data_IF_280860068157
#
_entry.id   IF_280860068157
#
_cell.length_a   1.000
_cell.length_b   1.000
_cell.length_c   1.000
_cell.angle_alpha   90.00
_cell.angle_beta   90.00
_cell.angle_gamma   90.00
#
_symmetry.space_group_name_H-M   'P 1'
#
loop_
_entity.id
_entity.type
_entity.pdbx_description
1 polymer ?
#
# COMPACT_ATOMS: atom_id res chain seq x y z
N UNK A 1 -10.79 -22.17 30.99
CA UNK A 1 -9.19 -22.22 30.18
C UNK A 1 -9.35 -22.53 28.82
N UNK A 2 -9.42 -21.72 27.63
CA UNK A 2 -8.77 -21.86 26.18
C UNK A 2 -8.15 -22.59 25.53
N UNK A 3 -8.24 -23.66 25.01
CA UNK A 3 -7.19 -25.07 24.66
C UNK A 3 -6.19 -23.86 23.44
N UNK A 4 -5.20 -24.42 23.50
CA UNK A 4 -3.90 -23.98 22.17
C UNK A 4 -4.76 -23.89 21.21
N UNK A 5 -4.52 -22.20 20.92
CA UNK A 5 -4.83 -22.06 19.76
C UNK A 5 -3.97 -22.36 18.27
N UNK A 6 -4.70 -23.33 17.60
CA UNK A 6 -3.81 -23.87 16.11
C UNK A 6 -4.13 -23.25 14.96
N UNK A 7 -3.24 -22.27 14.88
CA UNK A 7 -3.16 -21.53 13.64
C UNK A 7 -2.94 -22.10 12.26
N UNK A 8 -2.96 -22.12 11.12
CA UNK A 8 -2.33 -22.81 9.85
C UNK A 8 -3.14 -24.69 9.91
N UNK A 9 -3.81 -24.83 10.15
CA UNK A 9 -3.97 -25.92 10.66
C UNK A 9 -5.09 -26.65 9.35
N UNK A 10 -6.05 -25.63 8.56
CA UNK A 10 -6.69 -25.53 7.61
C UNK A 10 -5.93 -25.17 6.52
N UNK A 11 -6.53 -25.89 4.98
CA UNK A 11 -5.45 -25.96 3.84
C UNK A 11 -5.79 -24.45 3.06
N UNK A 12 -7.22 -23.70 3.66
CA UNK A 12 -7.12 -22.15 3.61
C UNK A 12 -6.32 -21.43 4.05
N UNK A 13 -5.99 -21.89 5.35
CA UNK A 13 -4.97 -21.41 6.39
C UNK A 13 -3.72 -21.04 5.67
N UNK A 14 -3.47 -21.99 4.27
CA UNK A 14 -2.20 -21.91 4.11
C UNK A 14 -1.71 -21.04 2.74
N UNK A 15 -3.14 -21.09 2.11
CA UNK A 15 -3.00 -19.95 0.74
C UNK A 15 -2.37 -18.54 1.03
N UNK A 16 -1.64 -18.59 0.00
CA UNK A 16 -1.17 -16.49 -0.02
C UNK A 16 -2.06 -15.90 -0.20
N UNK A 17 -2.06 -14.91 0.19
CA UNK A 17 -2.97 -13.55 0.22
C UNK A 17 -2.27 -12.33 -0.35
N UNK A 18 -2.72 -11.61 -1.17
CA UNK A 18 -2.16 -10.40 -1.72
C UNK A 18 -3.43 -9.70 -0.65
N UNK A 19 -2.92 -8.45 0.18
CA UNK A 19 -3.95 -7.20 0.71
C UNK A 19 -3.84 -6.47 -0.57
N UNK A 20 -4.85 -5.99 -1.20
CA UNK A 20 -5.19 -5.30 -1.50
C UNK A 20 -6.44 -4.07 -1.84
N UNK A 21 -7.16 -4.40 -0.52
CA UNK A 21 -8.52 -3.76 -0.70
C UNK A 21 -8.73 -3.86 0.87
N UNK A 22 -9.38 -2.95 1.29
CA UNK A 22 -10.34 -2.95 3.30
C UNK A 22 -11.32 -4.09 2.97
N UNK A 23 -11.87 -4.38 2.23
CA UNK A 23 -12.82 -5.74 1.93
C UNK A 23 -11.94 -6.88 2.29
N UNK A 24 -10.82 -6.97 1.51
CA UNK A 24 -10.19 -8.31 1.88
C UNK A 24 -9.48 -8.52 3.36
N UNK A 25 -9.04 -7.58 4.24
CA UNK A 25 -9.04 -7.15 5.30
C UNK A 25 -10.39 -7.37 6.56
N UNK A 26 -11.07 -6.91 6.06
CA UNK A 26 -12.19 -6.59 7.06
C UNK A 26 -13.09 -7.82 6.53
N UNK A 27 -12.91 -8.68 5.55
CA UNK A 27 -13.94 -10.27 5.42
C UNK A 27 -13.16 -11.23 6.00
N UNK A 28 -11.37 -10.65 6.73
CA UNK A 28 -10.28 -11.55 7.23
C UNK A 28 -10.77 -11.46 8.47
N UNK A 29 -10.82 -10.26 9.06
CA UNK A 29 -10.90 -10.14 10.69
C UNK A 29 -12.54 -10.59 10.93
N UNK A 30 -13.16 -10.69 10.28
CA UNK A 30 -14.78 -10.89 10.43
C UNK A 30 -15.77 -9.60 10.85
N UNK A 31 -15.29 -8.52 9.88
CA UNK A 31 -15.99 -7.30 10.65
C UNK A 31 -16.59 -6.91 10.19
N UNK A 32 -17.98 -6.69 10.80
CA UNK A 32 -19.54 -6.45 10.34
C UNK A 32 -19.98 -5.40 9.20
N UNK A 33 -20.93 -5.66 8.31
CA UNK A 33 -20.83 -4.51 7.05
C UNK A 33 -21.28 -2.81 8.10
N UNK A 34 -21.15 -3.06 9.20
CA UNK A 34 -21.83 -1.69 10.28
C UNK A 34 -20.45 -0.89 10.33
N UNK A 35 -19.29 -2.34 11.28
CA UNK A 35 -18.25 -1.59 11.29
C UNK A 35 -17.24 -1.43 10.09
N UNK A 36 -17.38 -1.93 9.32
CA UNK A 36 -16.78 -1.92 7.94
C UNK A 36 -16.83 -0.07 7.10
N UNK A 37 -18.16 -0.05 7.34
CA UNK A 37 -18.80 1.71 7.25
C UNK A 37 -17.61 2.56 7.58
N UNK A 38 -17.58 2.46 9.61
CA UNK A 38 -16.74 3.38 10.23
C UNK A 38 -15.49 3.70 9.51
N UNK A 39 -15.18 1.78 9.70
CA UNK A 39 -13.33 2.05 9.16
C UNK A 39 -13.66 3.23 7.61
N UNK A 40 -14.19 2.59 6.81
CA UNK A 40 -13.79 3.12 5.53
C UNK A 40 -14.09 5.20 5.68
N UNK A 41 -15.37 5.39 6.55
CA UNK A 41 -15.52 6.74 6.77
C UNK A 41 -14.17 7.56 7.55
N UNK A 42 -13.82 7.01 8.36
CA UNK A 42 -12.70 7.23 9.95
C UNK A 42 -11.62 7.52 8.90
N UNK A 43 -11.31 6.87 7.90
CA UNK A 43 -10.51 6.41 6.81
C UNK A 43 -9.62 7.24 5.96
N UNK A 44 -11.27 7.19 5.33
CA UNK A 44 -11.41 8.52 4.00
C UNK A 44 -11.13 9.44 4.85
N UNK A 45 -11.55 10.28 5.55
CA UNK A 45 -12.00 11.53 6.32
C UNK A 45 -10.04 12.04 6.84
N UNK A 46 -9.12 10.92 7.12
CA UNK A 46 -7.60 10.76 7.54
C UNK A 46 -6.65 11.11 6.00
N UNK A 47 -7.30 10.26 4.96
CA UNK A 47 -6.10 9.79 4.08
C UNK A 47 -6.57 10.22 2.70
N UNK A 48 -7.41 11.49 2.12
CA UNK A 48 -7.89 11.72 1.06
C UNK A 48 -7.41 13.16 0.76
N UNK A 49 -6.72 13.26 1.79
CA UNK A 49 -6.44 14.94 1.22
C UNK A 49 -5.48 15.21 0.74
N UNK A 50 -4.97 16.56 -0.34
CA UNK A 50 -4.41 16.26 -1.42
C UNK A 50 -2.97 16.45 -1.55
N UNK A 51 -2.60 16.54 -0.02
CA UNK A 51 -1.00 16.53 -0.24
C UNK A 51 -0.72 14.92 0.00
N UNK A 52 -1.59 13.92 0.76
CA UNK A 52 -1.35 12.21 0.93
C UNK A 52 -1.64 11.95 -0.51
N UNK A 53 -2.99 12.10 -1.09
CA UNK A 53 -3.10 12.56 -2.92
C UNK A 53 -1.83 12.39 -3.44
N UNK A 54 -1.14 13.64 -3.58
CA UNK A 54 -0.35 13.93 -4.54
C UNK A 54 1.32 13.28 -3.85
N UNK A 55 1.42 12.69 -2.95
CA UNK A 55 2.92 12.22 -2.20
C UNK A 55 2.64 10.34 -2.36
N UNK A 56 1.33 10.22 -3.01
CA UNK A 56 1.23 8.83 -2.99
C UNK A 56 1.62 8.68 -4.56
N UNK A 57 0.85 9.79 -5.17
CA UNK A 57 1.34 9.82 -6.97
C UNK A 57 2.78 9.64 -7.14
N UNK A 58 3.53 10.57 -6.47
CA UNK A 58 5.21 10.58 -6.21
C UNK A 58 5.05 9.67 -6.31
N UNK A 59 5.57 8.91 -4.96
CA UNK A 59 5.77 7.71 -4.53
C UNK A 59 5.55 6.41 -5.49
N UNK A 60 4.38 6.25 -6.24
CA UNK A 60 4.03 5.47 -7.27
C UNK A 60 4.95 5.39 -8.15
N UNK A 61 4.98 6.67 -9.11
CA UNK A 61 5.84 7.27 -10.21
C UNK A 61 7.26 6.81 -9.89
N UNK A 62 7.72 7.06 -8.45
CA UNK A 62 9.10 6.91 -8.16
C UNK A 62 9.77 5.02 -8.16
N UNK A 63 8.53 4.42 -7.32
CA UNK A 63 8.99 3.07 -7.61
C UNK A 63 9.00 2.75 -8.89
N UNK A 64 7.60 2.82 -9.83
CA UNK A 64 7.61 2.57 -11.30
C UNK A 64 9.30 2.71 -12.18
N UNK A 65 9.55 3.80 -11.64
CA UNK A 65 10.69 4.42 -12.23
C UNK A 65 12.04 3.72 -12.25
N UNK A 66 12.19 3.34 -11.10
CA UNK A 66 13.09 2.43 -10.43
C UNK A 66 13.15 0.89 -11.19
N UNK A 67 11.70 0.34 -10.66
CA UNK A 67 11.83 -1.23 -11.91
C UNK A 67 11.73 -0.77 -13.48
N UNK A 68 11.74 0.73 -13.98
CA UNK A 68 11.88 0.42 -15.14
C UNK A 68 13.33 0.91 -16.07
N UNK A 69 13.81 1.59 -14.71
CA UNK A 69 15.50 1.91 -14.78
C UNK A 69 16.34 0.35 -14.70
N UNK A 70 16.00 -0.82 -14.21
CA UNK A 70 16.22 -2.10 -13.78
C UNK A 70 16.04 -2.81 -14.98
N UNK A 71 15.61 -2.46 -16.20
CA UNK A 71 15.36 -3.00 -17.56
C UNK A 71 16.17 -2.49 -18.88
N UNK A 72 17.35 -3.93 -18.51
CA UNK A 72 18.63 -4.00 -19.44
C UNK A 72 18.16 -2.72 -21.24
N UNK A 73 17.02 -3.73 -21.51
CA UNK A 73 16.90 -3.63 -23.22
C UNK A 73 15.42 -2.96 -22.87
N UNK A 74 15.24 -1.44 -22.65
CA UNK A 74 13.91 -1.16 -22.42
C UNK A 74 13.48 -1.31 -24.13
N UNK A 75 12.09 -1.52 -24.40
CA UNK A 75 11.26 -1.14 -25.64
C UNK A 75 10.96 0.01 -26.06
N UNK A 76 10.78 0.48 -27.41
CA UNK A 76 10.50 2.03 -27.31
C UNK A 76 9.36 2.35 -26.37
N UNK A 77 8.38 1.83 -26.14
CA UNK A 77 7.08 1.89 -25.49
C UNK A 77 7.64 1.90 -23.85
N UNK A 78 8.59 1.37 -23.66
CA UNK A 78 9.06 1.24 -21.97
C UNK A 78 9.91 3.04 -22.01
N UNK A 79 10.78 3.36 -22.77
CA UNK A 79 11.08 4.93 -22.96
C UNK A 79 10.19 5.94 -22.71
N UNK A 80 9.08 5.75 -23.63
CA UNK A 80 8.08 6.77 -23.72
C UNK A 80 7.58 6.53 -22.70
N UNK A 81 6.89 5.45 -21.89
CA UNK A 81 6.66 5.03 -20.63
C UNK A 81 7.71 6.37 -19.50
N UNK A 82 9.13 5.69 -19.71
CA UNK A 82 9.98 6.56 -18.56
C UNK A 82 9.77 8.05 -18.77
N UNK A 83 9.38 8.53 -19.89
CA UNK A 83 9.42 9.97 -20.47
C UNK A 83 7.89 10.67 -19.59
N UNK A 84 6.84 10.09 -19.86
CA UNK A 84 5.60 10.21 -19.38
C UNK A 84 5.74 10.42 -17.84
N UNK A 85 6.52 9.35 -16.91
CA UNK A 85 6.84 9.15 -15.32
C UNK A 85 7.65 10.73 -15.04
N UNK A 86 8.61 11.18 -16.04
CA UNK A 86 9.58 12.34 -15.51
C UNK A 86 8.96 13.21 -15.60
N UNK A 87 7.60 13.69 -16.95
CA UNK A 87 6.71 14.59 -17.29
C UNK A 87 5.89 14.89 -16.11
N UNK A 88 5.32 13.99 -15.75
CA UNK A 88 4.67 13.86 -14.51
C UNK A 88 5.12 13.85 -13.10
N UNK A 89 6.05 13.44 -12.82
CA UNK A 89 6.85 14.17 -11.56
C UNK A 89 7.11 15.86 -11.95
N UNK A 90 7.52 15.46 -12.57
CA UNK A 90 8.18 17.14 -12.72
C UNK A 90 6.16 18.24 -12.56
N UNK A 91 5.44 18.02 -13.56
CA UNK A 91 4.19 18.41 -13.25
C UNK A 91 3.70 18.65 -11.86
N UNK A 92 3.83 17.07 -10.95
CA UNK A 92 3.66 17.03 -9.58
C UNK A 92 4.59 17.69 -8.78
N UNK A 93 5.72 18.16 -8.77
CA UNK A 93 6.83 18.96 -8.44
C UNK A 93 6.86 20.46 -8.71
N UNK A 94 6.44 20.59 -9.58
CA UNK A 94 6.42 22.30 -10.42
C UNK A 94 5.07 22.97 -9.34
N UNK A 95 4.03 22.31 -9.11
CA UNK A 95 2.63 22.73 -8.56
C UNK A 95 3.22 22.70 -7.01
N UNK A 96 4.42 22.64 -6.51
CA UNK A 96 5.19 22.16 -4.79
C UNK A 96 5.88 23.34 -4.97
N UNK A 97 5.60 24.55 -4.77
CA UNK A 97 6.23 25.81 -4.48
C UNK A 97 6.70 25.56 -2.48
N UNK A 98 8.24 25.85 -3.15
CA UNK A 98 9.06 26.58 -1.91
C UNK A 98 8.05 27.16 -1.04
N UNK A 99 7.99 26.84 0.30
CA UNK A 99 7.47 27.77 0.78
C UNK A 99 8.94 28.30 1.82
N UNK A 100 9.32 29.49 1.21
CA UNK A 100 10.82 30.05 2.13
C UNK A 100 10.15 30.14 3.36
N UNK A 101 10.68 30.09 4.47
CA UNK A 101 10.20 30.24 5.37
C UNK A 101 10.04 31.56 6.10
N UNK A 102 10.28 32.59 5.13
CA UNK A 102 10.43 34.02 5.52
C UNK A 102 9.22 35.10 5.20
N UNK A 103 7.95 34.37 4.67
CA UNK A 103 7.38 35.32 4.33
C UNK A 103 5.70 34.63 4.47
N UNK A 104 4.80 34.98 5.24
CA UNK A 104 3.04 34.95 5.37
C UNK A 104 2.87 34.74 4.28
N UNK A 105 1.44 33.91 3.69
CA UNK A 105 1.40 33.57 2.21
C UNK A 105 0.50 34.20 2.09
N UNK A 106 -0.75 35.36 3.00
CA UNK A 106 -1.54 35.76 2.77
C UNK A 106 -0.84 37.67 2.58
N UNK A 107 0.39 37.53 2.64
CA UNK A 107 1.32 39.15 2.58
C UNK A 107 1.80 38.67 0.91
N UNK A 108 1.53 37.77 0.00
CA UNK A 108 2.29 37.79 -1.10
C UNK A 108 1.43 38.20 -2.36
N UNK A 109 2.03 39.07 -3.03
CA UNK A 109 0.94 39.53 -4.04
C UNK A 109 1.24 38.48 -4.87
N UNK A 110 0.26 38.29 -5.86
CA UNK A 110 -0.13 37.17 -6.69
C UNK A 110 0.84 37.32 -7.96
N UNK A 111 1.56 36.25 -7.79
CA UNK A 111 2.97 36.10 -8.77
C UNK A 111 2.35 36.82 -10.08
N UNK A 112 3.52 37.48 -10.96
CA UNK A 112 3.09 38.61 -12.14
C UNK A 112 3.22 37.43 -13.39
N UNK A 113 1.66 36.87 -13.78
CA UNK A 113 1.81 36.27 -14.69
C UNK A 113 2.54 36.51 -15.96
N UNK A 114 3.27 35.56 -16.44
CA UNK A 114 3.48 35.25 -17.55
C UNK A 114 2.01 35.61 -18.51
N UNK A 115 0.95 35.61 -19.26
CA UNK A 115 -0.56 35.92 -19.41
C UNK A 115 -0.32 34.46 -20.07
N UNK A 116 0.29 33.33 -20.78
CA UNK A 116 0.38 32.35 -21.32
C UNK A 116 0.54 30.79 -20.44
N UNK A 117 0.55 30.91 -18.89
CA UNK A 117 0.65 29.33 -18.43
C UNK A 117 -0.81 29.02 -18.31
N UNK A 118 -0.55 27.23 -18.83
CA UNK A 118 -1.81 26.66 -18.67
C UNK A 118 -2.21 26.82 -17.80
N UNK A 119 -3.76 26.77 -17.68
CA UNK A 119 -4.01 26.24 -16.65
C UNK A 119 -4.26 24.82 -15.61
N UNK A 120 -3.21 24.30 -15.29
CA UNK A 120 -3.26 22.89 -14.52
C UNK A 120 -4.65 22.19 -14.24
N UNK A 121 -4.71 20.95 -14.10
CA UNK A 121 -5.81 20.20 -13.74
C UNK A 121 -5.59 18.95 -13.07
N UNK A 122 -6.13 17.75 -12.44
CA UNK A 122 -5.96 16.59 -12.12
C UNK A 122 -6.13 15.78 -13.47
N UNK A 123 -7.00 16.08 -14.12
CA UNK A 123 -7.26 15.53 -15.64
C UNK A 123 -6.20 15.31 -16.61
N UNK A 124 -5.33 16.77 -16.14
CA UNK A 124 -3.94 16.27 -17.30
C UNK A 124 -3.01 15.01 -16.96
N UNK A 125 -2.99 14.72 -15.19
CA UNK A 125 -2.33 13.83 -14.53
C UNK A 125 -3.21 12.26 -14.75
N UNK A 126 -4.30 12.56 -15.08
CA UNK A 126 -5.33 11.41 -15.52
C UNK A 126 -4.82 10.88 -16.84
N UNK A 127 -4.65 11.49 -18.02
CA UNK A 127 -4.18 11.35 -18.96
C UNK A 127 -2.72 10.99 -19.52
N UNK A 128 -1.78 11.39 -19.14
CA UNK A 128 -0.61 10.90 -18.69
C UNK A 128 -0.20 9.64 -17.81
N UNK A 129 -1.47 8.67 -17.07
CA UNK A 129 -1.74 8.19 -16.39
C UNK A 129 -2.27 6.69 -17.55
N UNK A 130 -3.43 7.12 -18.03
CA UNK A 130 -3.54 6.62 -19.23
C UNK A 130 -2.47 6.10 -20.25
N UNK A 131 -1.76 7.12 -20.82
CA UNK A 131 -0.84 6.84 -21.84
C UNK A 131 0.08 5.95 -21.02
N UNK A 132 0.54 5.82 -20.14
CA UNK A 132 1.97 5.36 -18.98
C UNK A 132 1.17 4.18 -19.15
N UNK A 133 0.10 3.85 -18.76
CA UNK A 133 -0.69 2.60 -18.53
C UNK A 133 -0.79 1.60 -19.56
N UNK A 134 -0.90 2.07 -21.09
CA UNK A 134 -1.04 1.65 -22.36
C UNK A 134 0.25 1.31 -22.71
N UNK A 135 1.38 2.03 -22.61
CA UNK A 135 2.65 1.85 -22.61
C UNK A 135 3.36 0.45 -21.88
N UNK A 136 3.02 0.27 -20.71
CA UNK A 136 3.63 -0.49 -19.93
C UNK A 136 2.79 -2.32 -19.81
N UNK A 137 1.45 -1.60 -20.32
CA UNK A 137 0.37 -2.97 -20.16
C UNK A 137 1.03 -4.35 -20.13
N UNK A 138 1.73 -4.79 -21.60
CA UNK A 138 2.27 -5.66 -22.35
C UNK A 138 3.43 -5.94 -21.95
N UNK A 139 3.90 -5.63 -20.66
CA UNK A 139 5.27 -6.19 -20.11
C UNK A 139 5.06 -6.63 -18.96
N UNK A 140 5.21 -7.86 -18.73
CA UNK A 140 4.53 -8.82 -17.58
C UNK A 140 5.66 -8.17 -16.65
N UNK A 141 6.45 -8.09 -16.62
CA UNK A 141 7.42 -8.01 -15.19
C UNK A 141 6.96 -6.28 -14.48
N UNK A 142 6.41 -5.21 -15.24
CA UNK A 142 5.40 -4.27 -14.94
C UNK A 142 3.78 -4.41 -14.41
N UNK A 143 3.23 -5.79 -14.28
CA UNK A 143 1.88 -5.86 -14.71
C UNK A 143 1.49 -5.26 -13.57
N UNK A 144 1.94 -5.81 -12.01
CA UNK A 144 1.66 -5.07 -10.52
C UNK A 144 1.43 -3.30 -10.56
N UNK A 145 2.62 -2.95 -10.91
CA UNK A 145 2.91 -1.30 -11.40
C UNK A 145 1.28 -0.96 -12.27
N UNK A 146 1.36 -1.36 -13.11
CA UNK A 146 0.07 -1.32 -14.35
C UNK A 146 -1.16 -1.42 -13.37
N UNK A 147 -1.44 -2.63 -12.69
CA UNK A 147 -2.69 -2.46 -11.81
C UNK A 147 -2.77 -1.80 -10.55
N UNK A 148 -1.49 -0.94 -10.10
CA UNK A 148 -1.61 0.21 -9.41
C UNK A 148 -1.82 1.45 -10.02
N UNK A 149 -1.81 1.82 -11.10
CA UNK A 149 -1.90 3.10 -11.87
C UNK A 149 -3.21 3.30 -12.55
N UNK A 150 -4.20 1.45 -12.33
CA UNK A 150 -5.56 1.48 -12.92
C UNK A 150 -6.38 1.50 -11.75
N UNK A 151 -5.62 1.76 -10.56
CA UNK A 151 -6.05 1.65 -9.31
C UNK A 151 -6.65 3.08 -8.85
N UNK A 152 -5.34 3.66 -9.01
CA UNK A 152 -5.16 5.08 -8.51
C UNK A 152 -5.97 6.01 -9.79
N UNK A 153 -6.16 5.78 -10.70
CA UNK A 153 -7.42 6.20 -12.00
C UNK A 153 -8.28 6.37 -11.49
N UNK A 154 -8.98 5.48 -10.30
CA UNK A 154 -10.26 5.48 -9.70
C UNK A 154 -10.46 6.81 -8.96
N UNK A 155 -9.27 7.61 -8.60
CA UNK A 155 -9.34 8.72 -7.49
C UNK A 155 -9.38 9.85 -8.42
N UNK A 156 -8.45 9.58 -9.97
CA UNK A 156 -8.17 10.66 -10.53
C UNK A 156 -9.60 10.86 -11.68
N UNK A 157 -10.61 10.27 -11.47
CA UNK A 157 -11.39 10.20 -12.36
C UNK A 157 -12.25 10.97 -11.91
N UNK A 158 -12.64 11.03 -10.81
CA UNK A 158 -12.98 11.97 -9.74
C UNK A 158 -12.68 13.18 -9.46
N UNK A 159 -11.41 13.75 -9.42
CA UNK A 159 -10.74 14.55 -9.64
C UNK A 159 -10.66 15.41 -10.94
N UNK A 160 -10.37 14.61 -11.58
CA UNK A 160 -10.44 15.35 -12.90
C UNK A 160 -10.36 17.07 -13.36
N UNK A 161 -11.86 17.28 -12.98
CA UNK A 161 -11.98 19.04 -13.31
C UNK A 161 -11.37 19.79 -12.30
N UNK A 162 -10.83 19.33 -10.77
CA UNK A 162 -10.25 20.04 -9.98
C UNK A 162 -8.95 20.50 -10.45
N UNK A 163 -9.06 22.04 -10.40
CA UNK A 163 -7.62 22.73 -10.34
C UNK A 163 -6.51 22.32 -9.58
N UNK A 164 -5.26 21.85 -10.31
CA UNK A 164 -3.61 21.65 -9.72
C UNK A 164 -3.07 23.43 -8.97
N UNK A 165 -3.48 23.92 -9.89
CA UNK A 165 -2.73 25.46 -9.99
C UNK A 165 -2.57 25.99 -8.70
N UNK A 166 -1.94 27.02 -8.31
CA UNK A 166 -1.65 27.49 -6.92
C UNK A 166 -1.20 28.96 -7.54
N UNK A 167 -1.14 29.48 -8.78
CA UNK A 167 -1.11 31.11 -8.73
C UNK A 167 -2.22 31.61 -8.49
N UNK A 168 -3.21 31.40 -7.71
CA UNK A 168 -5.03 31.38 -6.89
C UNK A 168 -4.77 31.67 -5.63
N UNK A 169 -5.09 32.74 -4.99
CA UNK A 169 -4.80 33.45 -3.88
C UNK A 169 -5.32 32.07 -2.79
N UNK A 170 -4.74 32.43 -1.52
CA UNK A 170 -5.12 31.35 -0.88
C UNK A 170 -6.25 30.74 -0.49
N UNK A 171 -7.21 31.47 -0.23
CA UNK A 171 -8.83 31.08 -0.08
C UNK A 171 -9.08 30.10 -1.71
N UNK A 172 -8.43 30.23 -2.65
CA UNK A 172 -8.85 29.37 -3.91
C UNK A 172 -7.94 27.89 -3.54
N UNK A 173 -7.11 28.14 -3.61
CA UNK A 173 -6.11 26.93 -3.09
C UNK A 173 -6.58 26.25 -1.84
N UNK A 174 -6.76 26.64 -0.69
CA UNK A 174 -7.69 26.03 0.47
C UNK A 174 -8.85 25.36 -0.03
N UNK A 175 -9.81 26.09 -1.26
CA UNK A 175 -11.24 25.61 -1.68
C UNK A 175 -11.14 24.06 -2.54
N UNK A 176 -9.75 24.22 -3.41
CA UNK A 176 -9.34 23.20 -4.40
C UNK A 176 -9.08 21.77 -3.47
N UNK A 177 -8.14 22.19 -1.89
CA UNK A 177 -8.22 20.99 -1.73
C UNK A 177 -8.93 20.34 -0.64
N UNK A 178 -10.47 21.28 -0.61
CA UNK A 178 -11.52 20.55 0.20
C UNK A 178 -12.17 19.59 -0.81
N UNK A 179 -12.56 20.33 -1.61
CA UNK A 179 -12.84 19.35 -3.10
C UNK A 179 -12.52 18.62 -3.56
N UNK A 180 -10.96 18.03 -3.26
CA UNK A 180 -10.16 16.89 -3.63
C UNK A 180 -10.51 15.88 -2.27
N UNK A 181 -10.63 16.32 -1.43
CA UNK A 181 -11.19 15.73 0.12
C UNK A 181 -12.30 15.21 0.37
N UNK A 182 -13.34 16.46 -0.73
CA UNK A 182 -14.98 16.08 -0.56
C UNK A 182 -14.92 14.64 -1.41
N UNK A 183 -14.37 15.19 -2.76
CA UNK A 183 -14.63 14.23 -3.50
C UNK A 183 -14.67 12.75 -3.74
N UNK A 184 -13.21 12.78 -3.16
CA UNK A 184 -12.49 11.37 -2.71
C UNK A 184 -13.34 10.62 -1.98
N UNK A 185 -13.58 11.24 -0.45
CA UNK A 185 -14.31 10.71 0.46
C UNK A 185 -15.55 10.01 -0.07
N UNK A 186 -16.53 10.90 -1.16
CA UNK A 186 -17.40 10.07 -1.06
C UNK A 186 -17.03 9.15 -2.29
N UNK A 187 -16.44 9.31 -2.80
CA UNK A 187 -16.55 8.24 -4.31
C UNK A 187 -15.59 7.06 -4.23
N UNK A 188 -14.88 7.09 -2.75
CA UNK A 188 -14.05 5.88 -2.74
C UNK A 188 -14.28 4.84 -1.93
N UNK A 189 -14.96 3.43 -2.20
CA UNK A 189 -15.60 2.42 -1.80
C UNK A 189 -14.82 1.89 -0.67
N UNK A 190 -15.59 1.08 -0.11
CA UNK A 190 -14.73 0.23 1.19
C UNK A 190 -13.92 -0.91 0.02
N UNK A 191 -14.29 -1.24 -1.24
CA UNK A 191 -13.24 -2.03 -2.04
C UNK A 191 -12.59 -1.61 -2.85
N UNK A 192 -12.45 0.28 -3.03
CA UNK A 192 -11.41 0.27 -3.83
C UNK A 192 -9.73 0.48 -3.31
N UNK A 193 -9.74 -0.03 -4.45
CA UNK A 193 -8.01 -0.11 -4.37
C UNK A 193 -6.82 1.32 -4.06
N UNK A 194 -7.57 2.31 -4.93
CA UNK A 194 -7.00 3.30 -4.95
C UNK A 194 -7.37 3.90 -3.18
N UNK A 195 -8.38 3.80 -2.56
CA UNK A 195 -8.21 4.27 -1.24
C UNK A 195 -7.35 3.27 -0.44
N UNK A 196 -6.89 2.06 -1.06
CA UNK A 196 -6.07 0.69 -0.16
C UNK A 196 -4.82 1.72 -0.38
N UNK A 197 -4.09 1.95 -1.20
CA UNK A 197 -3.06 2.57 -1.85
C UNK A 197 -2.75 4.01 -1.39
N UNK A 198 -3.76 4.85 -0.80
CA UNK A 198 -3.79 6.00 -0.28
C UNK A 198 -3.25 5.41 1.41
N UNK A 199 -3.98 4.36 1.91
CA UNK A 199 -3.44 3.92 3.06
C UNK A 199 -2.30 3.37 3.39
N UNK A 200 -1.83 2.17 2.36
CA UNK A 200 -0.42 1.73 2.66
C UNK A 200 0.70 2.86 2.77
N UNK A 201 0.33 3.80 1.60
CA UNK A 201 1.22 5.06 1.46
C UNK A 201 1.30 6.53 3.17
N UNK A 202 0.41 6.53 3.47
CA UNK A 202 -0.44 7.06 4.58
C UNK A 202 0.75 6.34 5.80
N UNK A 203 0.31 5.34 6.00
CA UNK A 203 1.43 4.44 7.13
C UNK A 203 2.32 3.61 7.04
N UNK A 204 2.92 3.31 5.54
CA UNK A 204 4.09 3.01 5.60
C UNK A 204 4.70 3.66 4.37
N UNK A 205 4.85 4.98 4.05
CA UNK A 205 5.35 5.63 3.17
C UNK A 205 5.38 4.67 1.71
N UNK A 206 4.71 4.29 1.44
CA UNK A 206 4.90 3.52 -0.02
C UNK A 206 3.70 2.46 -0.75
N UNK A 207 3.60 2.30 -1.86
CA UNK A 207 2.52 1.95 -2.45
C UNK A 207 2.54 0.41 -2.91
N UNK A 208 3.23 0.06 -2.43
CA UNK A 208 3.03 -1.95 -3.03
C UNK A 208 2.34 -2.16 -2.06
N UNK A 209 1.16 -3.58 -2.81
CA UNK A 209 0.81 -4.46 -2.17
C UNK A 209 1.54 -5.35 -1.33
N UNK A 210 1.49 -5.67 -0.25
CA UNK A 210 2.10 -6.65 0.74
C UNK A 210 1.24 -8.08 0.54
N UNK A 211 2.19 -8.83 0.51
CA UNK A 211 1.94 -10.16 -0.11
C UNK A 211 1.99 -11.03 1.05
N UNK A 212 1.28 -12.24 1.55
CA UNK A 212 1.55 -13.06 2.89
C UNK A 212 1.57 -14.68 1.77
N UNK A 213 2.41 -15.20 2.47
CA UNK A 213 2.21 -16.59 2.12
C UNK A 213 1.71 -17.67 2.68
N UNK A 214 1.44 -16.80 3.94
CA UNK A 214 0.13 -18.28 4.76
C UNK A 214 -0.30 -17.16 5.33
N UNK A 215 -1.66 -17.16 4.93
CA UNK A 215 -2.78 -16.30 5.37
C UNK A 215 -2.82 -16.44 6.93
N UNK A 216 -2.77 -17.97 7.27
CA UNK A 216 -2.71 -18.01 8.51
C UNK A 216 -4.41 -18.22 9.09
N UNK A 217 -4.94 -17.29 10.34
CA UNK A 217 -6.18 -17.43 10.72
C UNK A 217 -6.22 -16.80 12.02
N UNK A 218 -7.58 -16.33 12.05
CA UNK A 218 -8.30 -15.82 13.42
C UNK A 218 -8.81 -16.67 14.34
N UNK A 219 -8.08 -16.79 15.87
CA UNK A 219 -8.69 -17.65 16.89
C UNK A 219 -9.19 -16.82 17.93
N UNK A 220 -10.26 -17.60 18.71
CA UNK A 220 -10.06 -16.98 20.17
C UNK A 220 -9.54 -17.53 21.10
N UNK A 221 -8.78 -16.76 21.93
CA UNK A 221 -8.00 -17.40 23.15
C UNK A 221 -7.59 -16.45 24.24
N UNK A 222 -8.73 -17.02 25.41
CA UNK A 222 -8.71 -16.87 26.65
C UNK A 222 -9.56 -15.44 26.83
N UNK A 223 -10.54 -15.04 25.70
CA UNK A 223 -11.53 -13.79 25.82
C UNK A 223 -11.11 -13.06 24.59
N UNK A 224 -9.53 -12.96 24.40
CA UNK A 224 -9.43 -11.94 23.46
C UNK A 224 -8.77 -12.57 22.15
N UNK A 225 -8.82 -11.86 21.06
CA UNK A 225 -8.32 -12.64 19.69
C UNK A 225 -7.22 -12.52 19.29
N UNK A 226 -6.48 -13.39 18.94
CA UNK A 226 -5.06 -13.58 18.25
C UNK A 226 -5.41 -13.98 16.66
N UNK A 227 -4.89 -13.41 15.93
CA UNK A 227 -4.39 -12.41 14.34
C UNK A 227 -3.21 -13.81 14.26
N UNK A 228 -3.06 -14.52 13.21
CA UNK A 228 -1.44 -15.41 13.15
C UNK A 228 -1.56 -15.23 11.83
N UNK A 229 -0.14 -14.54 10.94
CA UNK A 229 -0.30 -14.50 9.43
C UNK A 229 1.56 -15.37 9.18
N UNK A 230 1.75 -15.54 8.14
CA UNK A 230 2.61 -16.45 7.94
C UNK A 230 3.50 -15.93 6.54
N UNK A 231 5.22 -16.56 6.63
CA UNK A 231 5.97 -16.00 5.54
C UNK A 231 6.81 -17.40 5.36
N UNK A 232 6.93 -17.79 4.10
CA UNK A 232 7.95 -18.72 3.90
C UNK A 232 9.63 -18.05 3.41
N UNK A 233 10.72 -18.42 3.82
CA UNK A 233 11.80 -17.84 3.81
C UNK A 233 12.79 -19.24 3.04
N UNK A 234 12.98 -18.97 2.12
CA UNK A 234 14.10 -19.83 1.28
C UNK A 234 15.64 -19.85 1.95
N UNK A 235 15.82 -18.72 3.03
CA UNK A 235 17.51 -18.42 3.75
C UNK A 235 17.59 -18.38 4.68
N UNK A 236 18.61 -19.12 5.33
CA UNK A 236 18.69 -18.95 6.76
C UNK A 236 19.20 -17.81 7.63
N UNK A 237 19.83 -16.68 6.78
CA UNK A 237 20.57 -15.88 7.40
C UNK A 237 19.75 -14.96 7.93
N UNK A 238 20.18 -14.62 9.28
CA UNK A 238 19.40 -13.43 9.90
C UNK A 238 18.17 -12.24 9.40
N UNK A 239 19.56 -11.58 8.23
CA UNK A 239 19.16 -10.53 7.59
C UNK A 239 17.82 -10.73 7.18
N UNK A 240 17.80 -12.15 6.22
CA UNK A 240 16.45 -13.03 5.66
C UNK A 240 15.34 -12.93 6.71
N UNK A 241 15.27 -13.55 7.70
CA UNK A 241 14.63 -13.45 8.48
C UNK A 241 13.93 -12.18 8.89
N UNK A 242 15.16 -11.06 9.35
CA UNK A 242 14.53 -9.89 9.69
C UNK A 242 13.65 -9.25 8.66
N UNK A 243 14.25 -9.01 7.24
CA UNK A 243 13.08 -8.80 6.69
C UNK A 243 11.61 -9.41 6.69
N UNK A 244 11.68 -10.58 6.73
CA UNK A 244 10.28 -11.03 6.80
C UNK A 244 9.40 -10.87 7.89
N UNK A 245 10.16 -10.37 9.40
CA UNK A 245 10.00 -10.22 10.32
C UNK A 245 8.93 -8.73 10.26
N UNK A 246 9.92 -7.66 9.55
CA UNK A 246 9.76 -6.24 9.31
C UNK A 246 8.69 -6.38 8.26
N UNK A 247 8.48 -7.49 7.36
CA UNK A 247 7.36 -7.03 6.29
C UNK A 247 5.65 -7.85 7.19
N UNK A 248 6.05 -8.94 8.00
CA UNK A 248 4.55 -9.40 8.40
C UNK A 248 4.53 -8.60 9.03
N UNK A 249 5.16 -7.72 10.17
CA UNK A 249 4.88 -6.37 10.90
C UNK A 249 3.95 -5.53 9.93
N UNK A 250 4.56 -4.68 9.33
CA UNK A 250 3.35 -4.53 8.35
C UNK A 250 2.00 -5.00 7.93
N UNK A 251 2.20 -6.31 7.70
CA UNK A 251 0.96 -6.98 7.04
C UNK A 251 0.14 -7.34 8.90
N UNK A 252 0.33 -7.32 9.43
CA UNK A 252 0.07 -7.28 11.12
C UNK A 252 -0.77 -6.06 11.11
N UNK A 253 0.23 -4.86 11.15
CA UNK A 253 0.08 -3.61 11.65
C UNK A 253 -1.66 -3.13 10.86
N UNK A 254 -1.63 -3.73 9.45
CA UNK A 254 -3.15 -3.11 8.50
C UNK A 254 -3.96 -3.93 9.40
N UNK A 255 -3.73 -5.15 10.10
CA UNK A 255 -4.87 -5.78 10.49
C UNK A 255 -5.44 -5.04 11.74
N UNK A 256 -4.28 -4.70 12.61
CA UNK A 256 -4.46 -4.17 13.73
C UNK A 256 -4.90 -2.67 13.69
N UNK A 257 -4.58 -1.97 12.89
CA UNK A 257 -5.47 -0.55 12.26
C UNK A 257 -6.66 -1.12 11.78
N UNK A 258 -7.21 -2.04 10.99
CA UNK A 258 -8.73 -1.82 10.85
C UNK A 258 -9.40 -2.38 11.80
N UNK A 259 -8.83 -3.22 12.89
CA UNK A 259 -9.71 -3.72 13.87
C UNK A 259 -9.98 -2.59 15.42
N UNK A 260 -8.66 -1.70 15.08
CA UNK A 260 -8.65 -0.76 16.06
C UNK A 260 -9.66 0.64 15.66
N UNK A 261 -9.69 0.84 14.66
CA UNK A 261 -10.85 1.89 13.71
C UNK A 261 -12.34 1.12 13.22
N UNK A 262 -12.20 -0.09 13.40
CA UNK A 262 -13.53 -0.41 13.67
C UNK A 262 -14.23 -0.50 15.16
N UNK A 263 -13.56 -0.28 16.15
CA UNK A 263 -13.58 -0.09 17.29
C UNK A 263 -14.11 -1.54 18.05
N UNK A 264 -13.62 -2.68 17.40
CA UNK A 264 -13.39 -4.08 18.20
C UNK A 264 -13.34 -4.12 19.90
N UNK A 265 -14.15 -4.42 20.37
CA UNK A 265 -13.96 -4.24 22.09
C UNK A 265 -12.77 -5.19 22.78
N UNK A 266 -12.85 -6.22 21.87
CA UNK A 266 -11.56 -7.17 22.00
C UNK A 266 -10.07 -6.96 21.81
N UNK A 267 -9.11 -6.97 22.70
CA UNK A 267 -7.93 -7.26 22.17
C UNK A 267 -7.61 -8.14 21.17
N UNK A 268 -6.35 -7.14 19.94
CA UNK A 268 -6.13 -8.14 19.15
C UNK A 268 -4.41 -8.71 19.39
N UNK A 269 -4.37 -9.76 19.80
CA UNK A 269 -3.24 -10.37 19.72
C UNK A 269 -2.41 -10.74 18.10
N UNK A 270 -0.88 -9.95 17.53
CA UNK A 270 -0.75 -10.22 16.52
C UNK A 270 0.41 -11.04 16.56
N UNK A 271 0.84 -12.72 16.06
CA UNK A 271 1.64 -13.83 15.93
C UNK A 271 2.35 -13.45 14.11
N UNK A 272 3.06 -13.54 13.89
CA UNK A 272 4.05 -13.81 12.97
C UNK A 272 4.70 -14.90 12.73
N UNK A 273 4.52 -15.84 11.72
CA UNK A 273 5.27 -17.06 11.25
C UNK A 273 6.11 -17.12 10.17
N UNK A 274 7.22 -17.08 10.62
CA UNK A 274 8.57 -17.48 9.26
C UNK A 274 8.61 -18.81 9.52
N UNK A 275 8.52 -19.61 8.57
CA UNK A 275 9.06 -21.08 7.90
C UNK A 275 9.97 -20.83 7.33
N UNK A 276 11.67 -21.86 7.55
CA UNK A 276 12.87 -20.94 7.08
C UNK A 276 13.41 -22.56 6.84
N UNK A 277 13.58 -23.21 5.64
CA UNK A 277 14.47 -24.11 4.99
C UNK A 277 15.80 -24.12 5.93
N UNK A 278 15.58 -25.29 6.30
CA UNK A 278 17.45 -25.89 7.27
C UNK A 278 17.39 -24.35 8.28
N UNK A 279 16.48 -23.91 8.89
CA UNK A 279 16.76 -22.94 10.59
C UNK A 279 16.38 -23.54 11.26
N UNK A 280 16.32 -23.20 12.26
CA UNK A 280 16.07 -23.61 13.87
C UNK A 280 15.12 -22.73 14.19
N UNK A 281 14.31 -23.63 14.91
CA UNK A 281 13.51 -22.89 16.08
C UNK A 281 13.30 -22.13 16.44
N UNK A 282 12.61 -21.01 16.94
CA UNK A 282 13.03 -19.51 17.15
C UNK A 282 11.75 -18.64 18.00
N UNK A 283 11.92 -18.33 18.97
CA UNK A 283 10.76 -16.83 19.65
C UNK A 283 11.12 -15.82 19.37
N UNK A 284 10.78 -14.88 18.59
CA UNK A 284 11.56 -13.22 18.55
C UNK A 284 10.45 -12.46 18.90
N UNK A 285 10.74 -11.03 19.72
CA UNK A 285 9.94 -10.29 19.91
C UNK A 285 10.15 -8.88 19.01
N UNK A 286 9.25 -8.24 18.26
CA UNK A 286 9.55 -7.09 17.28
C UNK A 286 8.37 -6.53 17.70
N UNK A 287 9.03 -5.14 18.06
CA UNK A 287 7.83 -3.96 18.26
C UNK A 287 6.30 -4.24 19.18
N UNK A 288 6.45 -5.06 20.08
CA UNK A 288 5.41 -5.82 20.61
C UNK A 288 4.67 -6.87 20.80
N UNK A 289 4.69 -7.42 19.10
CA UNK A 289 4.21 -8.58 18.45
C UNK A 289 5.39 -9.65 18.24
N UNK A 290 4.98 -11.33 18.79
CA UNK A 290 5.18 -12.39 18.82
C UNK A 290 5.66 -12.56 17.53
N UNK A 291 7.02 -13.31 16.96
CA UNK A 291 7.16 -14.19 15.53
C UNK A 291 7.63 -15.19 16.26
N UNK A 292 7.34 -16.29 15.52
CA UNK A 292 8.33 -17.91 15.77
C UNK A 292 8.64 -17.88 13.82
N UNK A 293 9.61 -18.62 14.44
CA UNK A 293 10.44 -18.84 13.35
C UNK A 293 10.96 -20.34 12.98
N UNK A 294 10.04 -21.12 12.17
CA UNK A 294 10.06 -22.14 11.86
C UNK A 294 10.91 -23.16 11.51
N UNK A 295 11.55 -24.37 11.59
CA UNK A 295 12.58 -24.97 10.97
C UNK A 295 11.92 -25.63 9.76
N UNK A 296 12.09 -25.81 8.78
CA UNK A 296 11.92 -26.55 7.52
C UNK A 296 12.60 -27.95 7.42
N UNK A 297 12.85 -29.09 7.71
CA UNK A 297 13.82 -30.10 7.42
C UNK A 297 13.52 -31.13 6.36
N UNK A 298 14.21 -30.73 5.79
CA UNK A 298 13.88 -31.92 4.51
C UNK A 298 14.36 -33.20 4.96
N UNK A 299 13.33 -34.19 4.56
CA UNK A 299 14.00 -36.01 4.94
C UNK A 299 15.50 -35.77 4.03
N UNK A 300 16.31 -36.32 5.05
CA UNK A 300 17.59 -36.39 4.73
C UNK A 300 17.29 -37.96 3.59
N UNK A 301 18.05 -37.98 2.34
CA UNK A 301 17.77 -38.67 1.14
C UNK A 301 18.87 -39.68 2.13
N UNK A 302 17.89 -40.79 2.84
CA UNK A 302 18.68 -42.10 3.36
C UNK A 302 19.01 -42.98 2.22
N UNK A 303 20.44 -43.15 1.83
CA UNK A 303 20.97 -43.96 1.59
C UNK A 303 19.87 -45.34 0.77
N UNK A 304 19.53 -45.30 0.01
CA UNK A 304 18.62 -46.59 -0.97
C UNK A 304 19.97 -47.59 -1.48
N UNK A 305 20.87 -47.99 -0.57
CA UNK A 305 21.69 -48.89 -0.68
C UNK A 305 20.93 -50.28 -1.90
N UNK A 306 20.54 -50.03 -2.96
CA UNK A 306 20.45 -51.25 -3.58
C UNK A 306 21.76 -51.74 -3.97
N UNK A 307 21.89 -53.29 -2.89
CA UNK A 307 22.63 -53.85 -3.11
C UNK A 307 22.19 -54.77 -4.38
N UNK A 308 23.23 -54.95 -5.17
CA UNK A 308 23.15 -56.20 -6.70
C UNK A 308 23.53 -57.57 -5.86
#
# INVERSE_FOLDING_TARGET
>A
MGGPCFCFSKVKEREPVVLRSLTKICEYLNVSPQHRRVVRFTLCRQITHQHIWRSTLQELLKELKLDIDAIETPKHRIEIGKQIISCCSKFLNDSESSFGLDSPSWMRLTTTKKPDSPIHKWGDVLEMFNDLTSCLKKEQRLALHVLKLEAMKEGLYQIKDVFLDRDIGYKRARQQECLVQKKLSQSLGHSSECLFTLLLYNLYGRVRNIEVDLCGGVCNSGGDVCLSIGKVSSATDMKMITRGIRHLDKALGLFKFVWEVAGMKKGLHLRGHIWNVGGEERVLQYRGNTFFVHGIKFPRRENFNYEY
#
